data_IF_064851738382
#
_entry.id   IF_064851738382
#
_cell.length_a   1.000
_cell.length_b   1.000
_cell.length_c   1.000
_cell.angle_alpha   90.00
_cell.angle_beta   90.00
_cell.angle_gamma   90.00
#
_symmetry.space_group_name_H-M   'P 1'
#
loop_
_entity.id
_entity.type
_entity.pdbx_description
1 polymer ?
#
# COMPACT_ATOMS: atom_id res chain seq x y z
N UNK A 1 1.66 -16.04 17.06
CA UNK A 1 0.76 -14.93 17.11
C UNK A 1 -0.47 -14.28 16.09
N UNK A 2 0.04 -14.03 14.89
CA UNK A 2 -0.68 -14.43 13.62
C UNK A 2 -1.79 -15.34 13.62
N UNK A 3 -1.44 -16.68 13.69
CA UNK A 3 -1.93 -18.05 13.66
C UNK A 3 -3.10 -17.65 14.22
N UNK A 4 -2.54 -17.48 15.48
CA UNK A 4 -3.71 -17.61 16.70
C UNK A 4 -4.87 -16.59 16.22
N UNK A 5 -4.85 -15.09 15.95
CA UNK A 5 -5.71 -14.46 15.77
C UNK A 5 -6.46 -15.28 14.28
N UNK A 6 -5.97 -15.54 13.54
CA UNK A 6 -6.66 -16.03 12.32
C UNK A 6 -7.70 -17.55 12.81
N UNK A 7 -6.96 -18.53 13.08
CA UNK A 7 -7.56 -19.54 14.10
C UNK A 7 -8.77 -19.49 14.97
N UNK A 8 -8.81 -18.10 15.55
CA UNK A 8 -9.90 -17.40 16.72
C UNK A 8 -11.05 -17.14 15.69
N UNK A 9 -10.42 -15.81 14.66
CA UNK A 9 -11.57 -15.58 13.78
C UNK A 9 -12.17 -16.56 13.15
N UNK A 10 -11.33 -17.98 12.50
CA UNK A 10 -12.17 -18.77 11.80
C UNK A 10 -13.14 -19.52 12.43
N UNK A 11 -12.69 -19.87 14.10
CA UNK A 11 -13.63 -20.46 14.50
C UNK A 11 -14.95 -19.66 15.13
N UNK A 12 -14.92 -18.40 15.19
CA UNK A 12 -16.01 -17.47 15.46
C UNK A 12 -16.68 -17.17 13.84
N UNK A 13 -16.41 -17.16 12.72
CA UNK A 13 -16.40 -17.18 11.43
C UNK A 13 -17.99 -18.34 10.90
N UNK A 14 -17.22 -19.30 11.24
CA UNK A 14 -17.96 -20.46 11.33
C UNK A 14 -18.68 -21.05 11.87
N UNK A 15 -19.29 -20.40 13.39
CA UNK A 15 -19.77 -20.61 14.16
C UNK A 15 -21.33 -20.04 14.24
N UNK A 16 -21.13 -18.65 13.14
CA UNK A 16 -21.86 -17.83 12.81
C UNK A 16 -23.57 -18.87 12.27
N UNK A 17 -25.03 -18.72 12.91
CA UNK A 17 -25.93 -19.12 12.06
C UNK A 17 -26.61 -18.18 11.45
N UNK A 18 -26.38 -16.81 11.99
CA UNK A 18 -27.52 -15.94 11.88
C UNK A 18 -27.50 -15.91 10.65
N UNK A 19 -28.74 -15.64 9.43
CA UNK A 19 -28.27 -14.57 8.34
C UNK A 19 -27.98 -13.37 8.10
N UNK A 20 -28.25 -12.59 8.50
CA UNK A 20 -27.73 -11.48 8.56
C UNK A 20 -26.23 -11.27 8.98
N UNK A 21 -25.70 -12.01 9.64
CA UNK A 21 -24.55 -12.62 10.28
C UNK A 21 -23.81 -13.07 9.14
N UNK A 22 -23.82 -13.94 8.11
CA UNK A 22 -24.00 -14.62 7.48
C UNK A 22 -23.79 -13.83 5.94
N UNK A 23 -24.51 -12.74 5.75
CA UNK A 23 -24.32 -11.76 4.57
C UNK A 23 -23.51 -10.78 5.10
N UNK A 24 -22.88 -10.33 6.26
CA UNK A 24 -21.70 -9.47 6.73
C UNK A 24 -20.71 -10.64 6.50
N UNK A 25 -20.13 -11.39 6.87
CA UNK A 25 -19.31 -12.27 6.39
C UNK A 25 -18.78 -12.12 5.11
N UNK A 26 -20.38 -12.38 3.60
CA UNK A 26 -20.14 -12.45 2.50
C UNK A 26 -19.37 -11.63 1.90
N UNK A 27 -20.27 -10.19 2.36
CA UNK A 27 -19.89 -9.53 1.97
C UNK A 27 -18.57 -8.11 1.90
N UNK A 28 -17.84 -8.73 3.59
CA UNK A 28 -16.48 -8.36 3.32
C UNK A 28 -15.61 -9.82 2.44
N UNK A 29 -15.92 -11.12 2.55
CA UNK A 29 -15.37 -12.06 1.39
C UNK A 29 -15.82 -11.74 0.04
N UNK A 30 -16.35 -11.22 -0.68
CA UNK A 30 -16.68 -9.75 -1.90
C UNK A 30 -15.53 -9.11 -1.88
N UNK A 31 -16.31 -8.08 -0.89
CA UNK A 31 -14.81 -6.80 -1.16
C UNK A 31 -13.38 -7.58 -1.19
N UNK A 32 -12.62 -8.58 -0.26
CA UNK A 32 -11.83 -9.33 -0.46
C UNK A 32 -11.25 -9.83 -1.58
N UNK A 33 -12.14 -10.53 -2.51
CA UNK A 33 -12.02 -10.77 -3.73
C UNK A 33 -12.34 -9.68 -4.53
N UNK A 34 -12.96 -8.74 -4.80
CA UNK A 34 -12.20 -7.56 -5.73
C UNK A 34 -11.35 -7.05 -5.27
N UNK A 35 -10.52 -6.51 -3.86
CA UNK A 35 -9.45 -5.79 -3.86
C UNK A 35 -8.18 -7.26 -4.05
N UNK A 36 -7.92 -8.12 -3.97
CA UNK A 36 -7.64 -9.20 -4.44
C UNK A 36 -7.17 -9.24 -5.90
N UNK A 37 -8.05 -9.84 -6.89
CA UNK A 37 -8.35 -9.37 -8.54
C UNK A 37 -7.40 -8.20 -9.07
N UNK A 38 -8.20 -6.91 -7.83
CA UNK A 38 -7.20 -5.64 -8.70
C UNK A 38 -5.73 -5.25 -8.40
N UNK A 39 -5.57 -6.19 -7.43
CA UNK A 39 -4.27 -5.76 -6.81
C UNK A 39 -3.47 -7.05 -8.01
N UNK A 40 -3.71 -7.87 -8.30
CA UNK A 40 -3.35 -8.85 -9.53
C UNK A 40 -3.31 -8.42 -10.70
N UNK A 41 -4.53 -7.45 -10.96
CA UNK A 41 -4.72 -6.81 -12.08
C UNK A 41 -3.45 -5.93 -12.89
N UNK A 42 -3.40 -4.85 -11.70
CA UNK A 42 -2.55 -4.04 -11.44
C UNK A 42 -0.79 -4.58 -11.53
N UNK A 43 -0.79 -5.42 -10.53
CA UNK A 43 0.49 -6.16 -10.93
C UNK A 43 0.65 -6.48 -12.42
N UNK A 44 0.09 -7.22 -12.97
CA UNK A 44 0.13 -8.05 -14.03
C UNK A 44 0.31 -6.80 -15.10
N UNK A 45 -0.47 -5.71 -14.94
CA UNK A 45 -0.29 -4.62 -16.11
C UNK A 45 1.07 -4.16 -16.13
N UNK A 46 1.51 -3.43 -14.87
CA UNK A 46 2.66 -3.18 -14.21
C UNK A 46 3.99 -4.16 -15.13
N UNK A 47 3.76 -5.50 -14.77
CA UNK A 47 5.05 -6.47 -15.17
C UNK A 47 5.08 -6.19 -16.67
N UNK A 48 3.89 -6.43 -17.42
CA UNK A 48 3.43 -6.49 -18.93
C UNK A 48 4.44 -4.83 -19.50
N UNK A 49 4.27 -3.96 -18.45
CA UNK A 49 4.58 -2.69 -19.25
C UNK A 49 5.92 -2.56 -18.82
N UNK A 50 6.28 -3.12 -18.03
CA UNK A 50 7.85 -3.50 -17.67
C UNK A 50 8.47 -4.59 -19.10
N UNK A 51 7.83 -5.47 -19.27
CA UNK A 51 8.38 -6.70 -20.40
C UNK A 51 8.22 -5.78 -21.77
N UNK A 52 7.70 -5.03 -22.10
CA UNK A 52 7.37 -4.31 -23.45
C UNK A 52 8.09 -3.63 -23.46
N UNK A 53 8.60 -2.85 -22.42
CA UNK A 53 9.49 -0.94 -22.19
C UNK A 53 10.64 -1.34 -22.55
N UNK A 54 10.99 -2.55 -22.68
CA UNK A 54 12.17 -2.77 -22.61
C UNK A 54 12.95 -2.59 -24.42
N UNK A 55 14.04 -1.42 -24.54
CA UNK A 55 14.45 -1.37 -25.85
C UNK A 55 15.38 -2.58 -25.81
N UNK A 56 15.01 -3.22 -27.46
CA UNK A 56 15.98 -4.26 -28.11
C UNK A 56 17.31 -3.90 -27.90
N UNK A 57 18.13 -4.66 -27.09
CA UNK A 57 19.21 -5.22 -26.94
C UNK A 57 19.94 -4.52 -25.66
N UNK A 58 18.78 -4.06 -24.62
CA UNK A 58 19.28 -3.11 -23.50
C UNK A 58 18.44 -4.56 -22.57
N UNK A 59 19.24 -4.55 -21.18
CA UNK A 59 18.32 -5.47 -20.13
C UNK A 59 17.00 -4.16 -19.40
N UNK A 60 15.97 -5.03 -18.89
CA UNK A 60 14.93 -4.15 -18.56
C UNK A 60 15.32 -3.17 -17.16
N UNK A 61 16.27 -3.86 -16.56
CA UNK A 61 17.19 -3.10 -15.54
C UNK A 61 18.46 -3.06 -16.17
N UNK A 62 19.07 -1.72 -15.49
CA UNK A 62 20.59 -1.64 -15.76
C UNK A 62 21.24 -2.29 -14.90
N UNK A 63 22.01 -3.14 -14.29
CA UNK A 63 22.78 -3.69 -13.59
C UNK A 63 23.97 -3.86 -13.56
N UNK A 64 25.57 -3.99 -13.12
CA UNK A 64 27.05 -4.48 -13.65
C UNK A 64 26.52 -5.68 -13.30
N UNK A 65 27.06 -6.73 -14.54
CA UNK A 65 27.33 -7.88 -14.23
C UNK A 65 28.93 -8.54 -14.61
N UNK A 66 29.46 -9.44 -14.00
CA UNK A 66 30.45 -9.84 -14.24
C UNK A 66 31.10 -10.63 -15.27
N UNK A 67 29.81 -9.96 -16.48
CA UNK A 67 30.27 -11.45 -17.41
C UNK A 67 29.27 -10.19 -18.82
N UNK A 68 29.90 -10.63 -20.06
CA UNK A 68 28.89 -9.73 -20.63
C UNK A 68 27.84 -10.58 -20.94
N UNK A 69 27.06 -9.06 -20.88
CA UNK A 69 25.48 -8.84 -21.11
C UNK A 69 24.76 -9.12 -22.58
N UNK A 70 25.72 -8.41 -22.87
CA UNK A 70 25.29 -8.24 -24.60
C UNK A 70 25.24 -9.79 -25.60
N UNK A 71 26.12 -10.54 -25.00
CA UNK A 71 26.14 -11.67 -25.97
C UNK A 71 25.48 -13.13 -25.75
N UNK A 72 24.86 -13.48 -26.84
CA UNK A 72 23.71 -14.65 -26.78
C UNK A 72 24.94 -16.37 -26.10
N UNK A 73 24.03 -16.80 -25.01
CA UNK A 73 23.04 -17.07 -24.62
C UNK A 73 22.93 -16.11 -23.47
N UNK A 74 23.97 -15.49 -22.77
CA UNK A 74 24.29 -14.87 -21.95
C UNK A 74 23.07 -13.58 -21.49
N UNK A 75 22.27 -12.95 -22.69
CA UNK A 75 21.60 -12.00 -22.13
C UNK A 75 19.85 -12.55 -21.97
N UNK A 76 19.78 -13.54 -23.05
CA UNK A 76 18.16 -14.13 -22.77
C UNK A 76 18.36 -15.00 -21.50
N UNK A 77 19.42 -15.22 -21.08
CA UNK A 77 18.88 -16.11 -19.20
C UNK A 77 18.87 -14.81 -18.25
N UNK A 78 19.69 -13.28 -18.46
CA UNK A 78 19.89 -12.72 -17.54
C UNK A 78 18.42 -11.76 -17.67
N UNK A 79 18.18 -11.97 -18.82
CA UNK A 79 16.76 -10.78 -18.92
C UNK A 79 15.32 -11.88 -18.53
N UNK A 80 15.04 -12.83 -19.24
CA UNK A 80 14.98 -14.24 -17.89
C UNK A 80 15.04 -14.29 -16.38
N UNK A 81 16.02 -14.16 -16.23
CA UNK A 81 16.39 -14.11 -14.58
C UNK A 81 15.57 -12.86 -13.91
N UNK A 82 16.21 -11.28 -14.65
CA UNK A 82 15.40 -9.97 -14.51
C UNK A 82 13.96 -9.70 -14.24
N UNK A 83 13.05 -10.97 -14.95
CA UNK A 83 11.51 -11.16 -15.50
C UNK A 83 11.31 -11.64 -14.04
N UNK A 84 11.52 -12.95 -14.02
CA UNK A 84 11.26 -13.46 -13.07
C UNK A 84 11.43 -13.17 -11.27
N UNK A 85 13.11 -12.48 -11.22
CA UNK A 85 13.06 -11.76 -9.99
C UNK A 85 11.77 -10.56 -9.45
N UNK A 86 11.49 -9.37 -10.49
CA UNK A 86 10.51 -8.43 -10.57
C UNK A 86 9.45 -9.20 -10.53
N UNK A 87 8.85 -10.25 -10.86
CA UNK A 87 7.66 -10.94 -10.89
C UNK A 87 7.28 -11.48 -9.15
N UNK A 88 8.37 -11.93 -8.84
CA UNK A 88 8.64 -12.18 -7.78
C UNK A 88 8.57 -11.36 -6.26
N UNK A 89 9.32 -10.61 -6.67
CA UNK A 89 9.08 -9.29 -5.75
C UNK A 89 7.64 -8.81 -5.69
N UNK A 90 7.02 -8.73 -7.30
CA UNK A 90 6.27 -7.84 -7.28
C UNK A 90 4.86 -8.51 -6.32
N UNK A 91 4.85 -10.23 -6.42
CA UNK A 91 3.82 -11.37 -6.26
C UNK A 91 4.09 -11.06 -4.09
N UNK A 92 5.52 -10.49 -3.53
CA UNK A 92 5.52 -10.88 -2.21
C UNK A 92 4.64 -9.67 -1.80
N UNK A 93 5.15 -8.53 -2.41
CA UNK A 93 4.81 -6.90 -1.89
C UNK A 93 3.07 -7.16 -2.00
N UNK A 94 2.53 -8.11 -2.89
CA UNK A 94 1.05 -7.91 -3.24
C UNK A 94 0.29 -8.61 -1.79
N UNK A 95 1.46 -9.62 -1.58
CA UNK A 95 0.76 -10.45 -0.68
C UNK A 95 1.15 -10.07 0.86
N UNK A 96 1.81 -9.20 0.76
CA UNK A 96 1.85 -8.58 2.03
C UNK A 96 0.89 -7.17 2.29
N UNK A 97 0.69 -6.69 1.35
CA UNK A 97 -0.54 -5.70 1.16
C UNK A 97 -1.79 -6.57 1.63
N UNK A 98 -2.08 -7.35 0.82
CA UNK A 98 -3.22 -8.16 1.44
C UNK A 98 -3.62 -9.01 2.22
N UNK A 99 -2.37 -9.51 3.34
CA UNK A 99 -2.22 -9.65 4.43
C UNK A 99 -2.82 -8.77 5.23
N UNK A 100 -1.99 -7.87 5.11
CA UNK A 100 -2.63 -6.61 6.16
C UNK A 100 -4.40 -6.02 5.86
N UNK A 101 -4.48 -5.95 4.55
CA UNK A 101 -5.62 -5.82 4.82
C UNK A 101 -7.10 -6.78 4.86
N UNK A 102 -6.59 -8.48 4.63
CA UNK A 102 -7.42 -9.22 5.09
C UNK A 102 -7.56 -9.11 6.77
N UNK A 103 -6.29 -8.97 6.94
CA UNK A 103 -6.50 -9.48 9.05
C UNK A 103 -7.65 -7.91 9.99
N UNK A 104 -7.13 -6.55 9.01
CA UNK A 104 -7.93 -5.58 9.27
C UNK A 104 -9.32 -5.81 9.15
N UNK A 105 -9.88 -6.54 7.22
CA UNK A 105 -11.00 -6.83 6.97
C UNK A 105 -11.53 -7.70 8.45
N UNK A 106 -10.81 -8.67 9.00
CA UNK A 106 -11.30 -9.56 9.81
C UNK A 106 -11.84 -9.38 10.80
N UNK A 107 -11.10 -8.27 11.85
CA UNK A 107 -11.77 -7.51 12.74
C UNK A 107 -12.68 -6.02 12.50
N UNK A 108 -12.77 -5.93 11.67
CA UNK A 108 -13.65 -4.92 11.51
C UNK A 108 -15.09 -5.91 10.87
N UNK A 109 -14.76 -6.97 10.58
CA UNK A 109 -16.09 -8.08 10.40
C UNK A 109 -16.60 -8.92 11.57
N UNK A 110 -15.76 -9.14 12.69
CA UNK A 110 -15.48 -9.40 13.89
C UNK A 110 -16.55 -7.88 15.21
N UNK A 111 -16.67 -7.05 14.81
CA UNK A 111 -16.97 -6.23 15.63
C UNK A 111 -18.34 -5.61 14.74
N UNK A 112 -17.99 -5.96 13.67
CA UNK A 112 -19.68 -6.26 13.09
C UNK A 112 -20.69 -6.77 13.12
N UNK A 113 -20.07 -8.11 13.33
CA UNK A 113 -21.01 -9.50 13.70
C UNK A 113 -21.23 -8.50 15.66
N UNK A 114 -20.29 -8.89 16.11
CA UNK A 114 -20.13 -8.11 17.73
C UNK A 114 -21.80 -6.87 17.90
N UNK A 115 -21.75 -6.30 16.68
CA UNK A 115 -22.65 -5.17 16.96
C UNK A 115 -24.07 -5.54 16.60
N UNK A 116 -24.09 -6.72 15.94
CA UNK A 116 -25.29 -7.56 15.54
C UNK A 116 -26.05 -8.17 16.44
N UNK A 117 -24.90 -9.05 17.32
CA UNK A 117 -25.25 -9.60 18.58
C UNK A 117 -25.57 -8.54 19.80
N UNK A 118 -25.24 -7.40 19.87
CA UNK A 118 -25.78 -6.37 20.46
C UNK A 118 -27.41 -5.70 20.65
N UNK A 119 -27.52 -5.79 19.10
CA UNK A 119 -28.91 -5.19 18.69
C UNK A 119 -29.64 -6.33 19.02
N UNK A 120 -29.44 -7.57 18.48
CA UNK A 120 -30.24 -8.92 18.79
C UNK A 120 -29.97 -9.12 20.39
N UNK A 121 -29.34 -8.26 21.37
CA UNK A 121 -29.36 -8.76 22.63
C UNK A 121 -30.96 -9.78 22.76
N UNK A 122 -31.74 -8.98 23.02
CA UNK A 122 -32.66 -9.04 23.39
C UNK A 122 -33.79 -9.46 22.40
N UNK A 123 -33.55 -10.42 21.61
CA UNK A 123 -34.69 -10.82 21.02
C UNK A 123 -34.51 -12.20 21.51
N UNK A 124 -35.93 -12.98 21.64
CA UNK A 124 -36.26 -14.15 22.62
C UNK A 124 -36.89 -13.85 23.57
N UNK A 125 -36.78 -12.84 24.45
CA UNK A 125 -37.07 -12.37 25.68
C UNK A 125 -38.31 -11.88 26.05
N UNK A 126 -39.54 -11.71 26.79
CA UNK A 126 -40.59 -11.76 27.13
C UNK A 126 -40.92 -10.84 27.82
N UNK A 127 -41.35 -9.20 27.04
CA UNK A 127 -41.60 -7.96 27.99
C UNK A 127 -42.60 -8.09 28.96
N UNK A 128 -42.59 -7.93 29.94
CA UNK A 128 -43.37 -7.74 31.42
C UNK A 128 -44.59 -6.58 31.22
N UNK A 129 -45.56 -7.00 31.87
CA UNK A 129 -46.79 -5.78 31.57
C UNK A 129 -46.24 -4.30 31.77
N UNK A 130 -44.97 -4.32 32.62
CA UNK A 130 -44.24 -2.90 32.86
C UNK A 130 -43.02 -2.55 31.84
N UNK A 131 -42.70 -3.48 31.25
CA UNK A 131 -42.37 -3.09 29.68
C UNK A 131 -40.71 -3.56 30.03
N UNK A 132 -40.43 -4.24 31.59
CA UNK A 132 -39.00 -4.84 32.26
C UNK A 132 -39.07 -6.00 31.77
N UNK A 133 -37.66 -6.51 32.06
CA UNK A 133 -36.76 -7.85 31.84
C UNK A 133 -37.66 -8.94 33.14
N UNK A 134 -37.68 -9.82 32.80
CA UNK A 134 -37.76 -10.89 34.06
C UNK A 134 -36.50 -10.72 35.13
N UNK A 135 -36.50 -11.22 36.40
CA UNK A 135 -35.67 -11.24 37.28
C UNK A 135 -34.55 -12.73 36.17
N UNK A 136 -35.17 -13.77 36.10
CA UNK A 136 -34.66 -14.83 35.63
C UNK A 136 -33.68 -14.20 34.18
N UNK A 137 -34.53 -13.53 33.35
CA UNK A 137 -34.12 -13.24 32.23
C UNK A 137 -32.63 -12.07 32.28
N UNK A 138 -32.46 -11.20 33.20
CA UNK A 138 -31.92 -10.09 33.37
C UNK A 138 -30.25 -11.42 33.37
N UNK A 139 -30.25 -11.99 34.29
CA UNK A 139 -29.23 -12.81 34.78
C UNK A 139 -28.39 -13.73 32.87
N UNK A 140 -29.60 -13.87 32.34
CA UNK A 140 -29.33 -14.70 31.06
C UNK A 140 -28.45 -12.95 29.98
N UNK A 141 -29.08 -12.10 30.20
CA UNK A 141 -28.69 -11.09 29.34
C UNK A 141 -27.65 -10.84 29.84
N UNK A 142 -27.37 -10.60 30.81
CA UNK A 142 -25.87 -9.75 31.64
C UNK A 142 -24.84 -10.84 31.25
N UNK A 143 -25.22 -12.18 31.52
CA UNK A 143 -23.92 -13.68 30.86
C UNK A 143 -23.26 -12.95 29.61
N UNK A 144 -24.37 -12.66 28.63
CA UNK A 144 -24.33 -12.45 27.36
C UNK A 144 -23.66 -11.18 26.97
N UNK A 145 -23.97 -10.07 27.94
CA UNK A 145 -23.09 -9.17 27.96
C UNK A 145 -21.90 -9.11 28.41
N UNK A 146 -21.63 -9.92 28.94
CA UNK A 146 -20.19 -10.14 29.78
C UNK A 146 -19.52 -10.96 28.88
N UNK A 147 -20.24 -11.78 28.19
CA UNK A 147 -19.37 -12.30 26.44
C UNK A 147 -19.04 -11.21 25.77
N UNK A 148 -19.99 -10.90 25.50
CA UNK A 148 -19.32 -9.27 24.48
C UNK A 148 -18.60 -8.57 24.52
N UNK A 149 -18.86 -7.79 25.83
CA UNK A 149 -17.25 -7.15 26.53
C UNK A 149 -16.19 -8.41 26.50
N UNK A 150 -16.10 -9.32 26.81
CA UNK A 150 -14.33 -10.02 26.51
C UNK A 150 -14.31 -10.30 24.72
N UNK A 151 -15.16 -9.97 24.33
CA UNK A 151 -15.16 -10.32 22.63
C UNK A 151 -14.66 -8.92 21.99
N UNK A 152 -15.07 -7.95 22.36
CA UNK A 152 -15.16 -6.67 22.67
C UNK A 152 -13.39 -6.14 22.48
N UNK A 153 -13.21 -6.80 23.48
CA UNK A 153 -11.59 -6.95 24.14
C UNK A 153 -10.39 -7.46 23.34
N UNK A 154 -10.51 -9.15 23.22
CA UNK A 154 -10.20 -9.47 22.05
C UNK A 154 -9.94 -8.96 20.92
N UNK A 155 -10.73 -8.40 20.39
CA UNK A 155 -10.91 -7.89 18.98
C UNK A 155 -10.07 -6.77 18.94
N UNK A 156 -10.11 -5.80 20.40
CA UNK A 156 -9.35 -4.65 20.63
C UNK A 156 -7.26 -5.14 20.67
N UNK A 157 -7.63 -6.22 21.21
CA UNK A 157 -6.01 -6.77 21.15
C UNK A 157 -5.88 -7.17 19.88
N UNK A 158 -6.44 -7.94 19.03
CA UNK A 158 -6.39 -8.33 17.71
C UNK A 158 -5.64 -7.16 17.06
N UNK A 159 -6.17 -6.00 16.90
CA UNK A 159 -6.05 -4.59 16.24
C UNK A 159 -4.77 -4.44 16.78
N UNK A 160 -4.63 -4.19 18.32
CA UNK A 160 -3.41 -3.44 18.24
C UNK A 160 -2.21 -4.29 18.26
N UNK A 161 -1.92 -6.11 18.23
CA UNK A 161 -1.09 -7.12 17.59
C UNK A 161 -0.78 -6.91 16.13
N UNK A 162 -2.03 -6.48 15.18
CA UNK A 162 -1.89 -6.26 13.86
C UNK A 162 -0.99 -4.71 13.88
N UNK A 163 -1.73 -3.63 14.52
CA UNK A 163 -0.63 -2.32 14.50
C UNK A 163 0.89 -2.69 14.41
N UNK A 164 1.00 -3.49 15.47
CA UNK A 164 2.65 -3.87 16.12
C UNK A 164 3.32 -4.39 15.09
N UNK A 165 3.24 -5.30 14.26
CA UNK A 165 3.54 -6.31 13.78
C UNK A 165 3.66 -5.55 11.85
N UNK A 166 2.79 -4.41 11.60
CA UNK A 166 3.20 -3.96 10.31
C UNK A 166 2.84 -2.48 10.10
N UNK A 167 2.68 -1.68 11.69
CA UNK A 167 2.96 -0.23 11.66
C UNK A 167 4.50 0.13 10.78
N UNK A 168 5.69 -0.58 11.19
CA UNK A 168 6.55 -0.32 10.86
C UNK A 168 7.21 -0.63 8.93
N UNK A 169 6.50 -1.92 8.89
CA UNK A 169 6.80 -2.08 6.93
C UNK A 169 5.78 -0.96 6.97
N UNK A 170 4.76 -1.05 6.67
CA UNK A 170 3.92 0.44 6.07
C UNK A 170 4.31 1.44 6.21
N UNK A 171 4.95 1.74 7.25
CA UNK A 171 5.77 3.62 7.11
C UNK A 171 7.04 3.34 6.35
N UNK A 172 8.03 2.46 6.21
CA UNK A 172 9.02 2.00 5.53
C UNK A 172 8.49 2.19 3.85
N UNK A 173 7.18 1.48 3.12
CA UNK A 173 6.82 1.20 2.05
C UNK A 173 6.21 2.49 1.87
N UNK A 174 5.58 3.10 2.51
CA UNK A 174 5.02 5.34 2.15
C UNK A 174 6.47 5.99 1.63
N UNK A 175 7.43 5.56 3.28
CA UNK A 175 8.77 6.49 3.21
C UNK A 175 9.47 5.65 1.67
N UNK A 176 10.00 5.11 1.09
CA UNK A 176 10.42 4.33 -0.05
C UNK A 176 9.92 4.84 -1.09
N UNK A 177 8.55 4.68 -1.46
CA UNK A 177 7.59 4.98 -2.57
C UNK A 177 7.71 6.53 -2.50
N UNK A 178 7.49 7.42 -1.52
CA UNK A 178 7.60 8.93 -1.74
C UNK A 178 9.19 9.08 -2.31
N UNK A 179 10.03 8.58 -1.71
CA UNK A 179 11.77 9.00 -2.31
C UNK A 179 12.07 8.45 -3.44
N UNK A 180 11.52 6.90 -4.17
CA UNK A 180 11.06 7.16 -5.74
C UNK A 180 10.76 8.07 -6.43
N UNK A 181 9.61 8.16 -6.15
CA UNK A 181 8.86 9.48 -6.75
C UNK A 181 9.69 10.49 -6.76
N UNK A 182 10.36 11.00 -5.84
CA UNK A 182 11.02 12.57 -5.67
C UNK A 182 11.87 12.05 -6.48
N UNK A 183 13.00 10.92 -6.23
CA UNK A 183 13.92 10.71 -6.96
C UNK A 183 13.96 11.18 -9.12
N UNK A 184 12.86 9.98 -9.27
CA UNK A 184 12.26 10.09 -10.64
C UNK A 184 11.73 11.37 -11.25
N UNK A 185 11.11 12.36 -10.27
CA UNK A 185 10.75 13.55 -10.88
C UNK A 185 12.12 14.32 -10.86
N UNK A 186 13.03 14.21 -9.48
CA UNK A 186 14.54 14.90 -9.98
C UNK A 186 15.02 14.34 -11.12
N UNK A 187 15.10 13.32 -11.57
CA UNK A 187 15.96 13.28 -12.85
C UNK A 187 15.35 13.43 -14.20
N UNK A 188 14.06 13.60 -14.37
CA UNK A 188 12.85 14.10 -15.14
C UNK A 188 13.50 15.87 -15.40
N UNK A 189 13.90 16.28 -13.86
CA UNK A 189 13.87 18.00 -13.99
C UNK A 189 15.19 18.40 -15.26
N UNK A 190 16.25 17.41 -14.30
CA UNK A 190 17.55 17.15 -14.76
C UNK A 190 18.29 16.63 -16.04
N UNK A 191 17.20 16.18 -17.07
CA UNK A 191 17.18 15.25 -18.03
C UNK A 191 17.88 15.92 -19.00
N UNK A 192 19.07 16.21 -19.47
CA UNK A 192 19.79 17.02 -20.89
C UNK A 192 19.34 15.68 -21.99
N UNK A 193 18.78 15.44 -22.14
CA UNK A 193 19.01 14.83 -23.48
C UNK A 193 18.34 15.14 -24.73
N UNK A 194 17.80 16.49 -24.20
CA UNK A 194 17.41 17.47 -25.98
C UNK A 194 18.30 18.07 -25.91
N UNK A 195 19.34 18.55 -24.92
CA UNK A 195 20.32 19.58 -25.10
C UNK A 195 21.50 18.30 -25.60
N UNK A 196 21.69 17.31 -25.13
CA UNK A 196 22.38 16.66 -25.58
C UNK A 196 22.69 16.21 -27.29
N UNK A 197 21.18 15.99 -27.61
CA UNK A 197 21.23 15.13 -28.93
C UNK A 197 21.21 16.56 -29.62
N UNK A 198 20.83 17.83 -29.39
CA UNK A 198 21.02 18.76 -30.13
C UNK A 198 22.18 19.41 -30.30
N UNK A 199 23.14 19.37 -29.96
CA UNK A 199 24.77 18.58 -29.50
C UNK A 199 25.09 18.10 -30.57
N UNK A 200 24.93 17.01 -30.51
CA UNK A 200 25.42 15.93 -31.20
C UNK A 200 25.12 15.51 -32.26
N UNK A 201 24.11 16.41 -33.07
CA UNK A 201 23.45 16.16 -34.19
C UNK A 201 24.37 17.20 -35.08
N UNK A 202 24.60 16.81 -36.03
CA UNK A 202 25.47 17.83 -37.46
C UNK A 202 25.17 19.04 -37.90
N UNK A 203 25.08 20.18 -36.63
CA UNK A 203 24.40 21.07 -36.98
C UNK A 203 25.02 22.22 -37.52
N UNK A 204 26.54 21.69 -38.41
CA UNK A 204 27.46 22.54 -38.80
C UNK A 204 27.04 22.43 -40.03
N UNK A 205 26.88 20.99 -40.72
CA UNK A 205 26.17 20.89 -42.14
C UNK A 205 24.81 21.62 -42.56
N UNK A 206 23.98 22.19 -41.17
CA UNK A 206 23.28 22.70 -41.45
C UNK A 206 22.92 24.02 -41.93
N UNK A 207 21.82 24.62 -43.03
CA UNK A 207 21.50 25.77 -43.56
C UNK A 207 21.70 26.82 -42.27
N UNK A 208 21.45 27.99 -42.36
CA UNK A 208 21.44 29.43 -41.18
C UNK A 208 20.39 28.85 -40.65
N UNK A 209 19.42 29.10 -41.23
CA UNK A 209 17.68 29.29 -40.54
C UNK A 209 17.69 27.75 -39.62
N UNK A 210 18.32 26.57 -39.67
CA UNK A 210 18.09 25.49 -39.20
C UNK A 210 19.26 25.40 -38.09
N UNK A 211 20.14 26.13 -37.88
CA UNK A 211 21.49 25.87 -37.22
C UNK A 211 20.91 27.41 -36.18
N UNK A 212 19.71 28.69 -36.11
CA UNK A 212 19.45 29.30 -35.40
C UNK A 212 18.39 28.69 -34.49
N UNK A 213 17.73 27.97 -35.15
CA UNK A 213 16.16 27.04 -34.91
C UNK A 213 16.95 26.03 -33.94
N UNK A 214 17.94 25.60 -33.99
CA UNK A 214 18.80 24.56 -33.21
C UNK A 214 19.24 24.99 -32.13
N UNK A 215 19.87 26.57 -31.90
CA UNK A 215 20.09 27.09 -30.60
C UNK A 215 19.49 27.25 -30.15
N UNK A 216 17.96 28.07 -30.42
CA UNK A 216 16.74 27.62 -29.70
C UNK A 216 16.19 27.24 -28.85
N UNK A 217 16.06 25.60 -29.70
CA UNK A 217 15.98 24.02 -28.88
C UNK A 217 17.04 24.10 -27.70
N UNK A 218 18.42 24.38 -27.53
CA UNK A 218 19.35 24.50 -26.91
C UNK A 218 18.92 25.19 -25.63
N UNK A 219 18.87 26.76 -26.19
CA UNK A 219 18.41 27.36 -24.64
C UNK A 219 16.83 27.19 -24.10
N UNK A 220 16.17 26.53 -25.24
CA UNK A 220 15.15 26.31 -23.98
C UNK A 220 15.07 24.87 -22.88
N UNK A 221 15.78 24.03 -23.81
CA UNK A 221 16.05 22.98 -23.01
C UNK A 221 16.74 22.64 -21.39
N UNK A 222 17.01 24.29 -21.60
CA UNK A 222 17.84 24.50 -20.35
C UNK A 222 17.02 24.60 -19.16
N UNK A 223 15.57 24.76 -19.32
CA UNK A 223 14.59 25.42 -18.46
C UNK A 223 13.82 23.70 -17.67
N UNK A 224 14.41 23.54 -16.26
CA UNK A 224 14.37 21.97 -15.88
C UNK A 224 12.68 21.96 -15.88
N UNK A 225 12.20 20.90 -16.37
CA UNK A 225 11.20 20.16 -16.28
C UNK A 225 10.36 20.01 -14.82
N UNK A 226 9.22 20.84 -14.26
CA UNK A 226 9.02 20.76 -12.88
C UNK A 226 7.92 20.19 -12.79
N UNK A 227 7.51 18.78 -11.88
CA UNK A 227 6.38 18.21 -11.74
C UNK A 227 6.00 18.63 -10.37
N UNK A 228 4.27 19.08 -10.23
CA UNK A 228 3.75 19.34 -8.80
C UNK A 228 3.13 18.08 -8.20
N UNK A 229 3.11 17.57 -7.24
CA UNK A 229 1.88 17.30 -6.77
C UNK A 229 0.64 18.00 -6.36
N UNK A 230 -0.74 17.75 -7.46
CA UNK A 230 -1.34 18.62 -7.56
C UNK A 230 -1.13 20.00 -7.59
N UNK A 231 -0.50 20.62 -8.29
CA UNK A 231 0.03 21.93 -8.05
C UNK A 231 -0.01 22.91 -6.38
N UNK A 232 0.26 21.70 -5.84
CA UNK A 232 0.40 22.30 -4.14
C UNK A 232 2.12 22.18 -3.90
N UNK A 233 2.76 20.83 -4.03
CA UNK A 233 4.02 21.30 -3.84
C UNK A 233 4.92 20.07 -5.18
N UNK A 234 6.22 20.90 -5.31
CA UNK A 234 7.29 20.53 -5.89
C UNK A 234 7.76 19.05 -5.62
N UNK A 235 7.77 18.46 -6.58
CA UNK A 235 7.79 16.57 -5.86
C UNK A 235 9.60 17.16 -7.18
N UNK A 236 10.09 16.85 -5.58
CA UNK A 236 11.46 17.41 -5.64
C UNK A 236 12.21 16.54 -3.99
N UNK A 237 13.71 16.59 -4.37
CA UNK A 237 14.72 15.68 -3.14
C UNK A 237 14.35 16.95 -1.93
N UNK A 238 14.29 18.44 -1.81
CA UNK A 238 14.16 18.99 -1.06
C UNK A 238 12.82 18.92 -0.67
N UNK A 239 11.77 18.48 -0.94
CA UNK A 239 10.29 18.55 -0.78
C UNK A 239 10.30 17.54 0.24
N UNK A 240 10.84 16.66 -0.06
CA UNK A 240 11.30 14.59 0.31
C UNK A 240 11.50 14.95 2.00
N UNK A 241 13.07 15.55 2.04
CA UNK A 241 13.85 16.49 2.97
C UNK A 241 12.83 17.06 3.96
N UNK A 242 12.24 17.97 3.48
CA UNK A 242 11.11 18.91 4.60
C UNK A 242 10.09 17.71 5.01
N UNK A 243 9.52 17.07 4.26
CA UNK A 243 8.37 16.24 4.91
C UNK A 243 9.34 15.45 5.55
N UNK A 244 10.22 14.90 5.38
CA UNK A 244 10.96 13.88 6.81
C UNK A 244 11.31 15.19 8.39
N UNK A 245 11.81 15.94 7.78
CA UNK A 245 12.18 17.34 9.04
C UNK A 245 11.21 17.48 9.91
N UNK A 246 10.09 17.32 9.25
CA UNK A 246 8.86 18.23 10.09
C UNK A 246 8.28 16.85 10.46
N UNK A 247 8.51 15.74 10.02
CA UNK A 247 7.99 14.64 10.86
C UNK A 247 8.72 13.85 12.00
N UNK A 248 9.87 14.42 12.05
CA UNK A 248 11.15 14.21 13.19
C UNK A 248 10.81 15.14 14.11
N UNK A 249 10.35 16.42 13.55
CA UNK A 249 9.47 17.28 14.59
C UNK A 249 8.63 17.43 15.28
N UNK A 250 7.68 17.11 14.82
CA UNK A 250 6.75 16.15 15.50
C UNK A 250 6.45 15.16 16.00
N UNK A 251 7.49 14.14 15.62
CA UNK A 251 7.83 13.14 16.49
C UNK A 251 8.35 13.56 18.10
N UNK A 252 9.77 14.51 18.10
CA UNK A 252 10.40 14.86 19.00
C UNK A 252 9.42 15.84 20.03
N UNK A 253 8.63 16.63 19.60
CA UNK A 253 7.70 17.42 20.38
C UNK A 253 6.49 16.65 21.08
N UNK A 254 6.10 15.48 20.49
CA UNK A 254 5.70 14.27 21.32
C UNK A 254 6.09 13.53 21.97
N UNK A 255 7.38 13.29 21.80
CA UNK A 255 8.23 12.80 23.27
C UNK A 255 8.52 13.49 24.11
N UNK A 256 8.48 14.88 23.82
CA UNK A 256 8.72 15.97 24.77
C UNK A 256 7.63 16.10 25.80
N UNK A 257 6.26 16.18 24.90
CA UNK A 257 5.04 16.52 25.77
C UNK A 257 4.44 14.68 26.73
N UNK A 258 5.03 13.71 26.41
CA UNK A 258 4.75 12.60 26.85
C UNK A 258 5.75 12.05 28.10
N UNK A 259 7.00 12.73 27.96
CA UNK A 259 7.98 12.84 28.96
C UNK A 259 7.83 13.57 30.25
N UNK A 260 6.88 14.80 29.75
CA UNK A 260 6.88 15.58 30.63
C UNK A 260 5.31 15.33 31.70
N UNK A 261 4.72 14.60 31.15
CA UNK A 261 3.33 14.05 32.42
C UNK A 261 3.88 12.80 33.33
N UNK A 262 5.05 12.81 33.19
CA UNK A 262 5.41 11.91 34.53
C UNK A 262 6.25 12.39 35.27
#
# INVERSE_FOLDING_TARGET
MLKKIVRESDRQLRGEDRSLGIEIIDSFNREGRYQLCLFFFLAYSTIMGFGLGAEKGQLPLRAWYPYDEMKTPAYQITYVHQVAALSIAACVNISIDNLVTSLVALCSCRLQLLALSLRTLMDGFYEDKTGLISYGDEEMVLSRLRMYVVEHQAVLESAAMIQACFSVPILAQFTVSMFIICVTAYQLAFSEAVSRASYECPWYKCRARVSKALLTVMCRSQRAVRLTAAGMADLSLATFMAIIKASYTFFTVLQRVGDGNN
#
